data_IF_421510459584
#
_entry.id   IF_421510459584
#
_cell.length_a   1.000
_cell.length_b   1.000
_cell.length_c   1.000
_cell.angle_alpha   90.00
_cell.angle_beta   90.00
_cell.angle_gamma   90.00
#
_symmetry.space_group_name_H-M   'P 1'
#
loop_
_entity.id
_entity.type
_entity.pdbx_description
1 polymer ?
#
# COMPACT_ATOMS: atom_id res chain seq x y z
N UNK A 1 11.80 -13.85 -1.21
CA UNK A 1 10.21 -12.87 -1.15
C UNK A 1 9.36 -13.55 -0.13
N UNK A 2 9.75 -14.46 0.89
CA UNK A 2 8.64 -15.12 1.34
C UNK A 2 8.42 -14.46 2.69
N UNK A 3 9.11 -13.48 3.13
CA UNK A 3 9.35 -12.89 4.35
C UNK A 3 7.76 -11.60 4.81
N UNK A 4 7.27 -11.37 3.84
CA UNK A 4 6.48 -10.05 3.88
C UNK A 4 4.98 -10.55 4.00
N UNK A 5 4.94 -11.70 3.24
CA UNK A 5 3.87 -12.55 3.46
C UNK A 5 3.22 -13.20 4.82
N UNK A 6 4.00 -13.27 5.55
CA UNK A 6 4.44 -14.17 7.08
C UNK A 6 3.64 -12.71 7.93
N UNK A 7 4.60 -11.48 7.59
CA UNK A 7 3.96 -10.22 8.67
C UNK A 7 2.49 -9.92 8.29
N UNK A 8 1.42 -9.75 7.05
CA UNK A 8 0.58 -10.06 7.25
C UNK A 8 -0.71 -11.15 7.20
N UNK A 9 0.31 -11.81 7.26
CA UNK A 9 -0.81 -12.99 8.06
C UNK A 9 -0.53 -12.87 9.68
N UNK A 10 0.45 -12.17 10.26
CA UNK A 10 0.32 -12.08 11.51
C UNK A 10 -0.36 -10.70 12.00
N UNK A 11 -0.86 -10.32 11.11
CA UNK A 11 -1.74 -9.18 11.84
C UNK A 11 -3.05 -9.85 12.67
N UNK A 12 -3.45 -9.33 14.39
CA UNK A 12 -4.35 -9.93 14.65
C UNK A 12 -5.46 -9.87 13.61
N UNK A 13 -6.31 -10.54 13.87
CA UNK A 13 -7.74 -11.23 13.08
C UNK A 13 -8.72 -10.07 12.80
N UNK A 14 -8.32 -9.05 14.30
CA UNK A 14 -9.11 -7.58 14.77
C UNK A 14 -8.52 -6.42 13.43
N UNK A 15 -7.59 -6.74 12.80
CA UNK A 15 -7.38 -5.71 11.93
C UNK A 15 -7.99 -5.42 10.39
N UNK A 16 -7.93 -7.16 9.92
CA UNK A 16 -8.48 -7.52 8.62
C UNK A 16 -9.03 -8.10 8.95
N UNK A 17 -10.65 -8.08 7.81
CA UNK A 17 -12.13 -8.60 8.10
C UNK A 17 -11.83 -10.07 6.86
N UNK A 18 -12.53 -11.24 7.42
CA UNK A 18 -12.11 -12.21 6.48
C UNK A 18 -12.36 -11.98 4.79
N UNK A 19 -11.43 -12.44 3.96
CA UNK A 19 -11.30 -12.37 3.07
C UNK A 19 -10.49 -10.97 2.24
N UNK A 20 -9.78 -9.95 3.46
CA UNK A 20 -9.17 -8.69 3.14
C UNK A 20 -7.63 -9.01 2.87
N UNK A 21 -7.29 -9.85 3.35
CA UNK A 21 -6.05 -10.78 3.15
C UNK A 21 -5.40 -11.02 1.47
N UNK A 22 -6.60 -11.64 1.30
CA UNK A 22 -6.57 -12.77 0.07
C UNK A 22 -6.64 -11.53 -0.83
N UNK A 23 -7.00 -10.80 -0.91
CA UNK A 23 -7.71 -9.50 -2.24
C UNK A 23 -6.61 -8.57 -1.99
N UNK A 24 -6.19 -7.91 -0.62
CA UNK A 24 -5.59 -6.58 -0.88
C UNK A 24 -4.04 -6.71 -0.61
N UNK A 25 -3.74 -7.78 0.05
CA UNK A 25 -2.12 -8.55 -0.54
C UNK A 25 -1.41 -8.40 -1.74
N UNK A 26 -2.17 -9.09 -2.96
CA UNK A 26 -1.69 -9.12 -4.00
C UNK A 26 -1.81 -7.52 -4.71
N UNK A 27 -2.88 -6.44 -4.55
CA UNK A 27 -2.80 -5.60 -4.94
C UNK A 27 -1.83 -4.61 -4.27
N UNK A 28 -1.67 -4.78 -3.10
CA UNK A 28 -0.76 -3.78 -2.81
C UNK A 28 0.75 -4.10 -3.05
N UNK A 29 0.81 -5.30 -2.99
CA UNK A 29 2.38 -5.69 -3.85
C UNK A 29 2.60 -5.47 -5.44
N UNK A 30 1.76 -5.41 -5.83
CA UNK A 30 1.87 -4.92 -7.04
C UNK A 30 2.18 -3.03 -7.13
N UNK A 31 1.02 -2.85 -6.31
CA UNK A 31 0.85 -1.15 -6.19
C UNK A 31 2.46 -0.40 -5.63
N UNK A 32 2.92 -1.14 -4.87
CA UNK A 32 4.30 -1.02 -3.89
C UNK A 32 5.51 -1.07 -4.72
N UNK A 33 5.13 -2.76 -5.98
CA UNK A 33 6.45 -2.73 -7.15
C UNK A 33 6.48 -1.54 -7.96
N UNK A 34 5.05 -1.03 -8.47
CA UNK A 34 5.16 0.08 -9.53
C UNK A 34 5.38 1.59 -8.97
N UNK A 35 5.03 1.53 -7.57
CA UNK A 35 5.24 2.67 -7.04
C UNK A 35 7.34 2.66 -6.45
N UNK A 36 7.65 1.78 -6.53
CA UNK A 36 9.22 1.39 -6.36
C UNK A 36 9.71 1.54 -8.32
N UNK A 37 9.37 1.58 -9.02
CA UNK A 37 9.89 1.83 -10.07
C UNK A 37 9.73 3.18 -10.43
N UNK A 38 8.57 3.78 -10.46
CA UNK A 38 8.27 5.20 -10.16
C UNK A 38 9.25 6.18 -9.32
N UNK A 39 9.84 5.56 -8.09
CA UNK A 39 10.92 6.19 -7.64
C UNK A 39 12.37 6.23 -8.05
N UNK A 40 12.83 4.92 -8.54
CA UNK A 40 13.60 5.08 -9.44
C UNK A 40 13.75 5.69 -10.49
N UNK A 41 13.02 5.88 -10.98
CA UNK A 41 12.52 6.21 -12.23
C UNK A 41 12.94 7.76 -12.03
N UNK A 42 12.63 8.38 -11.02
CA UNK A 42 12.79 9.76 -10.48
C UNK A 42 14.32 10.18 -10.31
N UNK A 43 14.71 8.72 -9.44
CA UNK A 43 16.13 9.03 -9.04
C UNK A 43 17.02 9.22 -10.68
N UNK A 44 17.03 8.67 -11.58
CA UNK A 44 17.57 8.52 -12.60
C UNK A 44 17.68 9.76 -13.35
N UNK A 45 16.64 10.84 -13.54
CA UNK A 45 16.58 11.94 -14.38
C UNK A 45 16.75 13.29 -13.76
N UNK A 46 17.32 13.48 -12.68
CA UNK A 46 18.29 14.67 -12.15
C UNK A 46 18.46 14.72 -10.74
N UNK A 47 19.50 15.34 -10.37
CA UNK A 47 19.55 15.69 -8.81
C UNK A 47 19.11 16.90 -8.27
N UNK A 48 18.31 17.82 -8.75
CA UNK A 48 17.86 19.24 -8.49
C UNK A 48 16.43 19.56 -8.26
N UNK A 49 15.75 18.50 -9.11
CA UNK A 49 14.13 18.85 -9.01
C UNK A 49 13.28 17.99 -8.14
N UNK A 50 12.88 18.72 -7.06
CA UNK A 50 12.58 18.57 -5.79
C UNK A 50 11.18 17.14 -5.61
N UNK A 51 12.38 16.10 -5.54
CA UNK A 51 11.50 14.99 -5.90
C UNK A 51 10.42 14.61 -5.14
N UNK A 52 9.26 14.97 -4.96
CA UNK A 52 7.74 14.40 -4.94
C UNK A 52 7.68 12.59 -4.36
N UNK A 53 7.96 12.70 -3.05
CA UNK A 53 7.74 10.77 -2.55
C UNK A 53 6.82 10.44 -3.48
N UNK A 54 7.29 9.48 -4.20
CA UNK A 54 6.52 8.52 -5.27
C UNK A 54 5.17 9.20 -5.76
N UNK A 55 5.54 10.31 -6.94
CA UNK A 55 4.74 11.09 -7.43
C UNK A 55 4.20 10.21 -8.57
N UNK A 56 4.89 9.24 -8.97
CA UNK A 56 4.43 8.50 -10.38
C UNK A 56 2.92 7.96 -9.91
N UNK A 57 2.77 7.08 -11.00
CA UNK A 57 1.38 6.66 -11.24
C UNK A 57 1.31 5.39 -10.17
N UNK A 58 2.01 4.67 -9.93
CA UNK A 58 2.39 3.44 -9.05
C UNK A 58 2.28 4.10 -7.71
N UNK A 59 2.74 5.48 -7.22
CA UNK A 59 2.78 5.96 -6.32
C UNK A 59 1.76 6.67 -5.80
N UNK A 60 0.66 7.31 -7.25
CA UNK A 60 -0.86 7.60 -6.94
C UNK A 60 -1.62 6.32 -6.51
N UNK A 61 -1.25 5.45 -6.76
CA UNK A 61 -2.27 4.14 -6.78
C UNK A 61 -1.91 3.58 -5.67
N UNK A 62 -0.55 3.10 -4.78
CA UNK A 62 -0.57 2.67 -3.67
C UNK A 62 -1.19 3.88 -2.48
N UNK A 63 -0.52 5.22 -2.67
CA UNK A 63 -1.22 6.28 -2.16
C UNK A 63 -2.90 5.80 -1.64
N UNK A 64 -3.73 5.97 -3.30
CA UNK A 64 -5.04 5.54 -3.05
C UNK A 64 -5.59 4.37 -1.95
N UNK A 65 -4.69 3.25 -2.30
CA UNK A 65 -5.36 2.01 -1.93
C UNK A 65 -5.13 1.73 -0.33
N UNK A 66 -4.12 2.62 0.10
CA UNK A 66 -3.97 3.04 1.89
C UNK A 66 -5.22 4.01 2.17
N UNK A 67 -5.38 4.92 1.55
CA UNK A 67 -6.45 5.53 2.37
C UNK A 67 -7.93 4.95 2.02
N UNK A 68 -8.40 4.66 1.07
CA UNK A 68 -9.52 3.18 1.16
C UNK A 68 -9.68 1.94 2.22
N UNK A 69 -8.56 1.80 2.40
CA UNK A 69 -8.41 0.93 3.39
C UNK A 69 -8.56 1.55 4.77
N UNK A 70 -8.14 2.75 5.40
CA UNK A 70 -8.13 3.23 6.34
C UNK A 70 -9.63 3.85 6.51
N UNK A 71 -10.30 4.29 5.33
CA UNK A 71 -11.83 4.59 5.41
C UNK A 71 -12.88 3.91 5.64
N UNK A 72 -12.29 2.21 4.96
CA UNK A 72 -13.16 1.56 5.26
C UNK A 72 -13.08 0.63 6.33
N UNK A 73 -11.99 1.27 7.44
CA UNK A 73 -11.97 0.09 8.93
C UNK A 73 -12.65 1.71 10.01
N UNK A 74 -12.04 2.69 8.77
CA UNK A 74 -13.29 4.02 9.99
C UNK A 74 -14.23 4.06 10.57
N UNK A 75 -15.03 3.39 9.47
CA UNK A 75 -16.80 2.92 9.75
C UNK A 75 -17.03 1.58 10.17
N UNK A 76 -16.15 1.15 11.34
CA UNK A 76 -16.95 -0.24 11.42
C UNK A 76 -17.58 0.72 12.96
N UNK A 77 -19.02 0.33 13.06
CA UNK A 77 -20.01 1.06 14.41
C UNK A 77 -19.10 0.50 15.40
N UNK A 78 -18.57 1.62 16.06
CA UNK A 78 -18.88 1.42 17.89
C UNK A 78 -19.73 0.61 17.92
N UNK A 79 -19.95 -0.69 18.20
CA UNK A 79 -20.74 -1.64 19.12
C UNK A 79 -20.77 -1.39 20.21
N UNK A 80 -20.97 -0.49 20.84
CA UNK A 80 -20.82 -0.45 22.45
C UNK A 80 -22.90 -0.94 22.53
#
# INVERSE_FOLDING_TARGET
MNSSKKQVQALPLEYLKPGEVETLVPLWLKALGDAACDYLESKSCDEEANYGHMQGKGGRVLKRLVREFADGHRNIPNMT
#
